data_IF_722979238125
#
_entry.id   IF_722979238125
#
_cell.length_a   1.000
_cell.length_b   1.000
_cell.length_c   1.000
_cell.angle_alpha   90.00
_cell.angle_beta   90.00
_cell.angle_gamma   90.00
#
_symmetry.space_group_name_H-M   'P 1'
#
loop_
_entity.id
_entity.type
_entity.pdbx_description
1 polymer ?
#
# COMPACT_ATOMS: atom_id res chain seq x y z
N UNK A 1 1.89 8.55 11.22
CA UNK A 1 1.24 7.86 10.38
C UNK A 1 1.29 9.19 8.91
N UNK A 2 1.78 7.66 8.01
CA UNK A 2 1.90 8.77 6.29
C UNK A 2 1.09 8.56 5.31
N UNK A 3 0.58 9.67 4.64
CA UNK A 3 -0.40 8.89 3.73
C UNK A 3 0.58 8.97 2.28
N UNK A 4 0.50 7.32 1.70
CA UNK A 4 0.99 7.28 1.05
C UNK A 4 -0.18 6.84 -0.65
N UNK A 5 0.14 7.61 -1.29
CA UNK A 5 -0.87 7.18 -2.71
C UNK A 5 0.04 6.21 -3.97
N UNK A 6 -0.80 5.79 -4.75
CA UNK A 6 -0.55 4.63 -5.20
C UNK A 6 -1.91 4.03 -6.08
N UNK A 7 -1.51 3.77 -7.37
CA UNK A 7 -2.54 3.52 -8.14
C UNK A 7 -2.86 1.91 -7.98
N UNK A 8 -4.01 1.75 -8.24
CA UNK A 8 -4.98 -0.02 -7.63
C UNK A 8 -4.58 -0.25 -8.89
N UNK A 9 -3.87 -2.30 -8.51
CA UNK A 9 -3.95 -2.62 -9.62
C UNK A 9 -4.72 -3.60 -10.16
N UNK A 10 -6.15 -2.84 -9.60
CA UNK A 10 -7.22 -3.79 -10.12
C UNK A 10 -7.90 -2.75 -11.17
N UNK A 11 -8.49 -1.33 -10.55
CA UNK A 11 -8.94 -0.43 -11.08
C UNK A 11 -8.46 0.68 -11.99
N UNK A 12 -7.00 0.30 -11.61
CA UNK A 12 -5.96 1.66 -11.64
C UNK A 12 -6.11 2.93 -11.31
N UNK A 13 -7.13 3.02 -10.42
CA UNK A 13 -7.50 4.61 -9.84
C UNK A 13 -6.47 4.80 -8.87
N UNK A 14 -6.56 5.95 -8.67
CA UNK A 14 -5.40 6.38 -7.49
C UNK A 14 -6.20 6.44 -6.25
N UNK A 15 -5.78 5.88 -5.62
CA UNK A 15 -5.40 5.65 -4.37
C UNK A 15 -5.24 6.18 -2.84
N UNK A 16 -5.29 5.68 -1.58
CA UNK A 16 -4.09 6.25 -1.13
C UNK A 16 -4.63 4.86 0.33
N UNK A 17 -3.18 5.27 0.91
CA UNK A 17 -3.80 4.87 2.72
C UNK A 17 -2.66 5.19 3.66
N UNK A 18 -2.85 4.98 4.57
CA UNK A 18 -1.96 5.57 5.96
C UNK A 18 -1.13 4.23 6.30
N UNK A 19 0.14 4.75 5.98
CA UNK A 19 1.04 4.06 6.41
C UNK A 19 2.21 4.18 7.67
N UNK A 20 2.50 3.34 8.28
CA UNK A 20 2.92 3.58 9.87
C UNK A 20 4.20 3.64 9.52
N UNK A 21 5.08 4.60 9.21
CA UNK A 21 6.72 4.84 8.80
C UNK A 21 7.58 4.52 10.32
N UNK A 22 7.16 3.89 11.58
CA UNK A 22 7.53 3.49 12.79
C UNK A 22 8.06 2.24 12.58
N UNK A 23 7.31 1.33 11.81
CA UNK A 23 7.89 -0.07 11.18
C UNK A 23 9.06 0.09 9.95
N UNK A 24 10.14 -0.71 10.29
CA UNK A 24 11.12 -0.92 9.71
C UNK A 24 10.57 -1.47 8.02
N UNK A 25 9.32 -2.57 8.03
CA UNK A 25 9.18 -3.22 7.03
C UNK A 25 7.70 -3.87 7.55
N UNK A 26 6.94 -3.81 6.30
CA UNK A 26 5.53 -4.28 6.93
C UNK A 26 5.12 -5.43 5.46
N UNK A 27 4.20 -5.98 5.55
CA UNK A 27 3.18 -6.82 4.24
C UNK A 27 2.44 -7.47 4.69
N UNK A 28 0.88 -6.80 4.55
CA UNK A 28 -0.38 -7.17 4.72
C UNK A 28 -1.62 -6.72 3.37
N UNK A 29 -2.88 -6.83 3.56
CA UNK A 29 -4.08 -7.27 2.86
C UNK A 29 -4.95 -5.92 2.92
N UNK A 30 -4.93 -4.79 2.51
CA UNK A 30 -5.40 -4.12 2.13
C UNK A 30 -6.67 -3.74 1.22
N UNK A 31 -7.93 -3.35 1.23
CA UNK A 31 -8.89 -3.17 0.33
C UNK A 31 -8.74 -1.85 -0.46
N UNK A 32 -8.69 -1.90 -1.61
CA UNK A 32 -9.06 -0.88 -2.75
C UNK A 32 -10.21 0.12 -2.21
N UNK A 33 -10.32 1.12 -1.47
CA UNK A 33 -11.49 1.78 -1.08
C UNK A 33 -12.52 1.98 -3.05
N UNK A 34 -12.13 1.96 -3.80
CA UNK A 34 -12.62 2.44 -4.97
C UNK A 34 -13.55 0.49 -5.16
N UNK A 35 -12.58 0.06 -6.01
CA UNK A 35 -13.37 -1.37 -6.29
C UNK A 35 -13.48 -2.01 -5.02
N UNK A 36 -13.00 -1.72 -3.85
CA UNK A 36 -13.03 -3.06 -2.60
C UNK A 36 -12.35 -4.44 -2.73
N UNK A 37 -11.44 -4.96 -3.69
CA UNK A 37 -10.73 -6.21 -3.97
C UNK A 37 -9.42 -5.86 -3.20
N UNK A 38 -8.94 -6.78 -2.50
CA UNK A 38 -8.12 -7.13 -1.88
C UNK A 38 -6.82 -7.03 -2.01
N UNK A 39 -5.69 -6.17 -1.92
CA UNK A 39 -4.28 -5.28 -2.80
C UNK A 39 -3.20 -6.29 -1.48
N UNK A 40 -2.24 -7.14 -1.48
CA UNK A 40 -1.18 -7.55 -1.20
C UNK A 40 -0.46 -6.07 -0.91
N UNK A 41 0.38 -5.23 -0.03
CA UNK A 41 1.04 -4.03 0.36
C UNK A 41 2.18 -4.13 1.26
N UNK A 42 3.14 -4.47 0.09
CA UNK A 42 4.21 -4.51 1.24
C UNK A 42 5.17 -2.97 1.17
N UNK A 43 5.32 -2.78 2.17
CA UNK A 43 6.63 -1.68 2.22
C UNK A 43 7.65 -1.37 3.20
N UNK A 44 8.75 -0.88 3.24
CA UNK A 44 9.95 -0.29 3.92
C UNK A 44 10.34 0.54 4.30
N UNK A 45 10.56 0.97 5.38
CA UNK A 45 11.10 2.78 6.04
C UNK A 45 12.40 2.73 6.00
N UNK A 46 13.03 3.51 6.17
CA UNK A 46 13.90 3.94 6.37
C UNK A 46 14.15 5.78 6.62
N UNK A 47 14.58 6.24 7.94
CA UNK A 47 14.35 7.08 8.72
C UNK A 47 13.09 7.54 8.97
N UNK A 48 12.55 6.68 8.92
CA UNK A 48 10.92 7.42 9.13
C UNK A 48 10.42 8.05 7.80
N UNK A 49 11.01 7.23 6.69
CA UNK A 49 10.04 7.45 5.59
C UNK A 49 10.58 6.57 4.51
N UNK A 50 9.67 5.98 3.79
CA UNK A 50 9.02 4.77 2.88
C UNK A 50 10.34 4.92 1.86
N UNK A 51 10.84 3.48 1.85
CA UNK A 51 12.16 3.29 0.69
C UNK A 51 11.94 2.62 -0.06
N UNK A 52 10.59 1.90 0.40
CA UNK A 52 10.09 1.17 -0.71
C UNK A 52 8.84 0.87 -0.81
N UNK A 53 7.67 0.19 -1.26
CA UNK A 53 6.69 0.09 -1.68
C UNK A 53 6.19 -0.44 -2.43
N UNK A 54 5.12 -1.25 -2.45
CA UNK A 54 4.98 -2.37 -3.78
C UNK A 54 3.09 -2.92 -3.43
N UNK A 55 2.58 -2.57 -4.28
CA UNK A 55 0.96 -3.25 -4.21
C UNK A 55 0.72 -4.14 -5.40
N UNK A 56 0.59 -5.20 -4.75
CA UNK A 56 0.20 -6.55 -5.95
C UNK A 56 -1.37 -7.09 -5.79
N UNK A 57 -1.85 -7.06 -6.76
CA UNK A 57 -3.22 -7.62 -7.18
C UNK A 57 -3.31 -9.47 -6.79
N UNK A 58 -3.61 -9.69 -6.08
CA UNK A 58 -3.49 -11.53 -5.76
C UNK A 58 -4.89 -12.04 -6.00
N UNK A 59 -5.99 -11.27 -6.09
CA UNK A 59 -7.11 -11.56 -7.39
C UNK A 59 -6.94 -11.75 -8.66
N UNK A 60 -6.92 -12.65 -9.50
CA UNK A 60 -6.66 -13.10 -10.59
C UNK A 60 -7.96 -13.22 -11.42
#
# INVERSE_FOLDING_TARGET
MKEYFFTCPYCWGKISMLIDVSVDSQSYIEDCETCCNPIEVSYSTLNNEISYFEANSIEQ
#
